data_IF_746352520171
#
_entry.id   IF_746352520171
#
_cell.length_a   1.000
_cell.length_b   1.000
_cell.length_c   1.000
_cell.angle_alpha   90.00
_cell.angle_beta   90.00
_cell.angle_gamma   90.00
#
_symmetry.space_group_name_H-M   'P 1'
#
loop_
_entity.id
_entity.type
_entity.pdbx_description
1 polymer ?
#
# COMPACT_ATOMS: atom_id res chain seq x y z
N UNK A 1 4.18 0.35 -12.66
CA UNK A 1 3.64 -0.55 -13.56
C UNK A 1 3.49 -0.60 -14.84
N UNK A 2 3.26 -2.11 -15.67
CA UNK A 2 3.61 -1.75 -17.26
C UNK A 2 2.27 -1.19 -17.55
N UNK A 3 2.36 -0.93 -18.80
CA UNK A 3 1.43 -0.35 -20.39
C UNK A 3 0.20 -1.42 -20.21
N UNK A 4 0.62 -2.80 -20.17
CA UNK A 4 -0.07 -3.90 -20.11
C UNK A 4 -0.99 -4.21 -19.42
N UNK A 5 -0.65 -4.19 -18.24
CA UNK A 5 -1.32 -4.62 -16.79
C UNK A 5 -2.54 -3.35 -17.07
N UNK A 6 -2.24 -1.77 -17.28
CA UNK A 6 -2.84 -1.15 -17.32
C UNK A 6 -4.45 -1.00 -18.44
N UNK A 7 -3.81 -0.84 -19.44
CA UNK A 7 -4.81 -1.69 -20.06
C UNK A 7 -5.96 -3.11 -20.21
N UNK A 8 -5.25 -3.78 -19.55
CA UNK A 8 -6.32 -5.05 -19.15
C UNK A 8 -7.52 -4.68 -18.07
N UNK A 9 -6.56 -3.73 -16.96
CA UNK A 9 -7.76 -3.06 -15.61
C UNK A 9 -8.61 -2.22 -16.47
N UNK A 10 -8.14 -1.37 -17.85
CA UNK A 10 -9.27 -0.58 -18.07
C UNK A 10 -10.65 -1.21 -19.13
N UNK A 11 -9.84 -2.29 -19.79
CA UNK A 11 -11.23 -2.94 -19.97
C UNK A 11 -11.90 -3.71 -19.39
N UNK A 12 -11.01 -4.44 -18.35
CA UNK A 12 -12.02 -5.30 -17.40
C UNK A 12 -12.96 -3.87 -16.63
N UNK A 13 -12.70 -2.81 -16.37
CA UNK A 13 -13.30 -1.97 -15.99
C UNK A 13 -14.64 -1.23 -16.69
N UNK A 14 -14.02 -1.34 -17.97
CA UNK A 14 -15.52 -1.39 -18.40
C UNK A 14 -16.64 -2.84 -19.51
N UNK A 15 -15.80 -3.56 -19.36
CA UNK A 15 -16.56 -4.90 -19.51
C UNK A 15 -18.07 -4.67 -19.02
N UNK A 16 -17.57 -4.90 -17.23
CA UNK A 16 -19.00 -4.77 -16.61
C UNK A 16 -19.98 -3.74 -16.89
N UNK A 17 -19.71 -2.31 -16.99
CA UNK A 17 -20.76 -1.45 -17.18
C UNK A 17 -20.88 -1.45 -18.19
N UNK A 18 -20.03 -1.78 -19.39
CA UNK A 18 -20.49 -1.65 -20.95
C UNK A 18 -21.45 -2.96 -21.52
N UNK A 19 -21.20 -3.98 -20.86
CA UNK A 19 -21.73 -5.13 -21.22
C UNK A 19 -22.74 -5.78 -20.69
N UNK A 20 -23.34 -5.12 -19.60
CA UNK A 20 -24.24 -4.83 -18.97
C UNK A 20 -25.34 -4.34 -19.92
N UNK A 21 -25.15 -2.83 -20.08
CA UNK A 21 -25.80 -2.29 -21.00
C UNK A 21 -26.19 -2.70 -22.03
N UNK A 22 -25.09 -3.27 -22.73
CA UNK A 22 -25.39 -4.07 -24.18
C UNK A 22 -26.70 -5.58 -23.57
N UNK A 23 -26.72 -6.18 -22.70
CA UNK A 23 -27.33 -7.61 -22.45
C UNK A 23 -28.74 -7.30 -22.52
N UNK A 24 -29.31 -6.02 -22.98
CA UNK A 24 -30.56 -6.05 -22.60
C UNK A 24 -31.36 -5.77 -21.54
N UNK A 25 -30.47 -6.20 -20.31
CA UNK A 25 -31.25 -5.53 -18.86
C UNK A 25 -32.20 -3.91 -19.43
N UNK A 26 -33.13 -4.05 -19.16
CA UNK A 26 -33.73 -2.82 -19.13
C UNK A 26 -32.85 -1.60 -18.36
N UNK A 27 -32.67 0.02 -18.51
CA UNK A 27 -32.40 0.78 -17.47
C UNK A 27 -33.21 1.82 -17.00
N UNK A 28 -33.48 1.97 -15.70
CA UNK A 28 -34.71 2.17 -14.85
C UNK A 28 -34.03 4.03 -14.90
N UNK A 29 -32.86 4.43 -15.62
CA UNK A 29 -32.15 5.76 -16.09
C UNK A 29 -32.28 5.99 -17.24
N UNK A 30 -33.38 5.11 -17.90
CA UNK A 30 -33.05 5.76 -19.64
C UNK A 30 -31.90 6.56 -20.36
N UNK A 31 -31.69 7.18 -20.83
CA UNK A 31 -30.52 8.09 -21.36
C UNK A 31 -29.39 8.20 -20.39
N UNK A 32 -29.83 8.54 -19.01
CA UNK A 32 -28.93 8.88 -17.82
C UNK A 32 -27.96 7.39 -17.59
N UNK A 33 -28.23 6.32 -18.38
CA UNK A 33 -27.63 4.65 -18.17
C UNK A 33 -26.01 5.24 -18.68
N UNK A 34 -25.87 6.03 -20.10
CA UNK A 34 -24.94 5.97 -20.63
C UNK A 34 -23.49 7.05 -19.41
N UNK A 35 -24.06 8.30 -19.05
CA UNK A 35 -23.28 9.17 -18.17
C UNK A 35 -23.16 7.45 -16.99
N UNK A 36 -23.96 7.09 -16.22
CA UNK A 36 -23.39 6.32 -14.88
C UNK A 36 -22.64 5.49 -15.52
N UNK A 37 -23.09 5.05 -16.15
CA UNK A 37 -22.16 3.53 -16.86
C UNK A 37 -20.44 4.27 -17.27
N UNK A 38 -20.50 5.00 -17.55
CA UNK A 38 -19.04 5.74 -17.73
C UNK A 38 -18.39 6.27 -16.64
N UNK A 39 -19.18 6.81 -15.46
CA UNK A 39 -18.73 7.41 -14.45
C UNK A 39 -18.12 5.95 -13.64
N UNK A 40 -19.20 4.59 -13.69
CA UNK A 40 -19.12 3.29 -12.96
C UNK A 40 -17.90 3.27 -13.95
N UNK A 41 -17.63 2.71 -14.91
CA UNK A 41 -16.01 2.49 -15.69
C UNK A 41 -15.33 3.55 -15.10
N UNK A 42 -15.18 4.39 -15.43
CA UNK A 42 -14.15 4.98 -14.01
C UNK A 42 -13.55 4.58 -13.31
N UNK A 43 -14.54 4.96 -11.92
CA UNK A 43 -14.22 4.52 -10.88
C UNK A 43 -14.09 3.12 -10.56
N UNK A 44 -14.33 1.89 -11.45
CA UNK A 44 -13.88 0.79 -11.26
C UNK A 44 -12.56 0.52 -11.67
N UNK A 45 -11.96 1.40 -12.55
CA UNK A 45 -10.70 1.35 -13.35
C UNK A 45 -9.73 2.30 -12.01
N UNK A 46 -10.14 3.34 -11.54
CA UNK A 46 -9.51 3.86 -10.49
C UNK A 46 -9.04 2.74 -9.31
N UNK A 47 -10.13 2.20 -8.42
CA UNK A 47 -9.80 1.72 -7.27
C UNK A 47 -9.14 -0.12 -7.99
N UNK A 48 -9.42 -0.79 -8.84
CA UNK A 48 -8.95 -1.71 -9.23
C UNK A 48 -7.16 -1.45 -9.79
N UNK A 49 -7.02 -0.34 -10.59
CA UNK A 49 -5.62 0.17 -10.27
C UNK A 49 -4.94 0.04 -9.19
N UNK A 50 -5.30 0.97 -8.13
CA UNK A 50 -4.85 0.89 -6.86
C UNK A 50 -4.54 -0.48 -6.41
N UNK A 51 -5.58 -1.18 -6.41
CA UNK A 51 -5.50 -2.46 -5.91
C UNK A 51 -4.68 -3.66 -6.24
N UNK A 52 -4.59 -4.05 -7.45
CA UNK A 52 -3.44 -4.45 -8.38
C UNK A 52 -2.04 -3.78 -8.24
N UNK A 53 -2.12 -2.73 -8.18
CA UNK A 53 -0.49 -2.07 -8.12
C UNK A 53 -0.22 -2.18 -6.17
N UNK A 54 -1.33 -2.40 -5.42
CA UNK A 54 -0.42 -2.69 -4.14
C UNK A 54 -0.60 -3.88 -4.09
N UNK A 55 -1.51 -4.94 -4.62
CA UNK A 55 -1.51 -6.31 -4.68
C UNK A 55 0.19 -6.98 -5.47
N UNK A 56 0.38 -6.42 -6.14
CA UNK A 56 1.68 -6.77 -7.13
C UNK A 56 3.13 -6.45 -6.06
N UNK A 57 2.88 -5.44 -5.91
CA UNK A 57 4.04 -5.35 -5.01
C UNK A 57 3.88 -5.85 -3.36
N UNK A 58 3.07 -5.86 -2.75
CA UNK A 58 3.08 -6.96 -1.77
C UNK A 58 3.29 -8.31 -2.04
N UNK A 59 3.08 -8.89 -3.04
CA UNK A 59 3.44 -10.30 -3.57
C UNK A 59 4.75 -9.94 -4.03
N UNK A 60 5.74 -9.14 -3.88
CA UNK A 60 6.84 -8.67 -4.53
C UNK A 60 7.67 -8.97 -2.90
N UNK A 61 6.98 -8.51 -2.01
CA UNK A 61 7.65 -8.62 -0.49
C UNK A 61 7.25 -10.17 0.22
N UNK A 62 6.46 -10.58 -0.06
CA UNK A 62 5.80 -12.45 0.52
C UNK A 62 6.68 -13.60 0.05
N UNK A 63 7.66 -12.78 -1.15
CA UNK A 63 8.16 -13.82 -1.79
C UNK A 63 9.56 -13.84 -1.49
N UNK A 64 9.87 -12.89 -0.12
CA UNK A 64 11.14 -12.83 0.64
C UNK A 64 11.39 -13.59 1.68
N UNK A 65 12.33 -14.68 1.24
CA UNK A 65 12.75 -15.87 2.02
C UNK A 65 12.86 -15.20 3.46
N UNK A 66 12.12 -15.84 5.13
CA UNK A 66 12.03 -15.41 6.40
C UNK A 66 11.46 -13.90 6.18
N UNK A 67 10.49 -13.58 5.69
CA UNK A 67 9.90 -12.62 5.88
C UNK A 67 9.22 -12.41 7.19
N UNK A 68 9.63 -11.60 7.80
CA UNK A 68 9.56 -10.65 9.47
C UNK A 68 8.74 -9.59 9.50
N UNK A 69 7.65 -9.45 9.01
CA UNK A 69 6.25 -8.05 8.63
C UNK A 69 5.42 -8.15 9.19
N UNK A 70 4.41 -7.29 10.01
CA UNK A 70 3.39 -7.13 10.38
C UNK A 70 2.35 -7.75 8.98
N UNK A 71 1.84 -8.46 8.07
CA UNK A 71 1.12 -9.19 7.38
C UNK A 71 -0.06 -8.40 7.31
N UNK A 72 -0.81 -8.40 8.19
CA UNK A 72 -2.01 -7.44 8.77
C UNK A 72 -1.68 -6.14 8.37
N UNK A 73 -1.41 -5.65 8.26
CA UNK A 73 -1.21 -4.21 8.01
C UNK A 73 -2.17 -4.30 6.11
N UNK A 74 -1.07 -5.14 5.34
CA UNK A 74 -1.01 -5.48 4.10
C UNK A 74 -2.45 -5.92 3.82
N UNK A 75 -3.23 -6.72 4.41
CA UNK A 75 -4.06 -7.45 4.23
C UNK A 75 -5.12 -6.64 4.41
N UNK A 76 -5.27 -5.84 5.59
CA UNK A 76 -5.65 -5.07 5.72
C UNK A 76 -6.47 -3.90 4.46
N UNK A 77 -5.47 -3.59 4.13
CA UNK A 77 -5.38 -2.60 2.76
C UNK A 77 -5.83 -2.90 1.24
N UNK A 78 -5.32 -4.52 1.36
CA UNK A 78 -5.85 -4.69 0.17
C UNK A 78 -7.70 -5.33 0.54
N UNK A 79 -8.01 -5.65 1.36
CA UNK A 79 -9.52 -6.07 1.56
C UNK A 79 -10.37 -4.85 1.84
N UNK A 80 -9.71 -3.70 2.07
CA UNK A 80 -10.74 -2.42 2.24
C UNK A 80 -10.52 -1.82 1.07
N UNK A 81 -9.64 -1.65 -0.26
CA UNK A 81 -10.02 -1.95 -1.78
C UNK A 81 -10.86 -2.95 -2.34
N UNK A 82 -10.37 -4.08 -2.18
CA UNK A 82 -11.43 -5.31 -2.98
C UNK A 82 -13.26 -4.65 -2.22
N UNK A 83 -13.32 -4.52 -0.84
CA UNK A 83 -14.59 -3.84 0.03
C UNK A 83 -15.04 -2.68 -1.19
N UNK A 84 -14.17 -1.57 -1.25
CA UNK A 84 -14.73 -0.59 -1.79
C UNK A 84 -15.35 -0.81 -3.79
N UNK A 85 -14.33 -1.45 -3.98
CA UNK A 85 -14.64 -2.55 -5.71
C UNK A 85 -16.12 -3.08 -5.51
N UNK A 86 -16.43 -3.99 -4.67
CA UNK A 86 -17.55 -4.81 -4.27
C UNK A 86 -18.66 -3.72 -4.72
N UNK A 87 -18.57 -2.65 -3.31
CA UNK A 87 -19.78 -1.50 -3.13
C UNK A 87 -19.73 -0.87 -4.49
N UNK A 88 -18.82 -0.43 -4.77
CA UNK A 88 -19.26 0.19 -5.82
C UNK A 88 -20.02 -0.46 -7.13
N UNK A 89 -19.81 -1.29 -7.51
CA UNK A 89 -19.95 -2.25 -8.65
C UNK A 89 -21.49 -2.81 -8.06
N UNK A 90 -21.60 -2.69 -6.90
CA UNK A 90 -22.93 -3.10 -6.39
C UNK A 90 -23.74 -1.74 -6.81
N UNK A 91 -23.26 -0.83 -6.37
CA UNK A 91 -24.37 0.49 -6.19
C UNK A 91 -24.21 0.77 -7.42
N UNK A 92 -23.39 0.83 -8.04
CA UNK A 92 -23.92 1.95 -10.10
C UNK A 92 -24.86 0.42 -10.06
N UNK A 93 -24.89 -0.79 -10.22
CA UNK A 93 -25.90 -1.92 -10.71
C UNK A 93 -27.13 -1.60 -10.35
N UNK A 94 -27.21 -0.85 -8.82
CA UNK A 94 -28.56 -1.09 -7.91
C UNK A 94 -28.94 0.42 -8.70
N UNK A 95 -28.46 1.57 -8.83
CA UNK A 95 -29.07 2.24 -9.98
C UNK A 95 -29.63 2.44 -10.99
N UNK A 96 -29.08 1.58 -11.62
CA UNK A 96 -28.85 1.72 -13.39
C UNK A 96 -29.96 0.85 -13.76
N UNK A 97 -30.15 -0.75 -12.69
CA UNK A 97 -31.08 -1.72 -13.23
C UNK A 97 -31.94 -2.12 -12.14
N UNK A 98 -31.98 -2.27 -10.68
CA UNK A 98 -32.12 -2.69 -9.89
C UNK A 98 -32.45 -2.30 -8.80
N UNK A 99 -33.33 -1.18 -8.48
CA UNK A 99 -33.79 -0.47 -6.85
C UNK A 99 -34.40 -1.42 -6.39
N UNK A 100 -35.12 -2.20 -6.54
CA UNK A 100 -36.40 -2.71 -6.26
C UNK A 100 -35.70 -3.81 -5.53
N UNK A 101 -34.53 -4.12 -4.61
CA UNK A 101 -34.13 -5.55 -4.55
C UNK A 101 -33.29 -5.56 -3.33
N UNK A 102 -34.31 -6.30 -2.03
CA UNK A 102 -33.46 -6.39 -0.58
C UNK A 102 -32.15 -6.40 -0.33
N UNK A 103 -31.43 -7.62 -0.95
CA UNK A 103 -29.78 -8.36 -0.73
C UNK A 103 -29.44 -6.76 -1.46
N UNK A 104 -29.68 -6.30 -2.95
CA UNK A 104 -28.62 -5.33 -3.26
C UNK A 104 -29.14 -4.12 -2.76
N UNK A 105 -29.99 -3.55 -2.19
CA UNK A 105 -30.59 -2.39 -1.16
C UNK A 105 -29.71 -2.31 0.21
N UNK A 106 -29.79 -3.31 0.49
CA UNK A 106 -28.91 -3.49 2.02
C UNK A 106 -27.38 -3.19 1.32
N UNK A 107 -26.78 -4.06 0.40
CA UNK A 107 -25.44 -4.03 0.02
C UNK A 107 -25.10 -2.37 -0.74
N UNK A 108 -25.89 -2.10 -1.33
CA UNK A 108 -25.48 -0.75 -1.45
C UNK A 108 -25.94 0.49 -0.59
N UNK A 109 -26.18 0.39 0.75
CA UNK A 109 -26.87 0.72 1.47
C UNK A 109 -25.46 2.21 2.29
N UNK A 110 -25.96 3.43 2.38
CA UNK A 110 -25.07 4.69 2.97
C UNK A 110 -24.34 3.77 3.99
N UNK A 111 -24.86 3.05 4.91
CA UNK A 111 -23.86 2.79 6.26
C UNK A 111 -22.94 1.68 5.38
N UNK A 112 -23.16 0.72 4.78
CA UNK A 112 -21.91 0.21 4.41
C UNK A 112 -20.70 0.86 3.78
N UNK A 113 -20.98 2.03 3.06
CA UNK A 113 -19.97 2.68 2.79
C UNK A 113 -19.11 3.68 3.33
N UNK A 114 -20.10 3.81 4.96
CA UNK A 114 -19.44 4.38 5.85
C UNK A 114 -18.58 3.83 6.60
N UNK A 115 -19.14 2.50 6.90
CA UNK A 115 -18.57 1.28 7.76
C UNK A 115 -16.88 1.20 6.78
N UNK A 116 -17.08 1.02 5.44
CA UNK A 116 -16.21 0.85 4.42
C UNK A 116 -14.92 2.09 4.99
N UNK A 117 -15.53 3.51 4.86
CA UNK A 117 -14.47 4.79 5.13
C UNK A 117 -13.94 4.45 6.57
N UNK A 118 -14.74 3.89 7.27
CA UNK A 118 -14.43 3.91 9.04
C UNK A 118 -12.87 2.76 9.05
N UNK A 119 -13.37 2.01 8.38
CA UNK A 119 -12.55 0.98 7.97
C UNK A 119 -11.18 1.12 7.55
N UNK A 120 -11.22 1.96 6.31
CA UNK A 120 -10.46 2.91 5.91
C UNK A 120 -9.30 3.53 6.28
N UNK A 121 -10.18 4.85 7.17
CA UNK A 121 -9.65 5.40 8.37
C UNK A 121 -8.55 4.91 9.42
N UNK A 122 -9.20 3.48 9.88
CA UNK A 122 -8.64 2.45 10.71
C UNK A 122 -6.95 2.16 9.81
N UNK A 123 -7.47 1.71 8.86
CA UNK A 123 -6.45 0.91 8.38
C UNK A 123 -4.93 2.33 7.99
N UNK A 124 -5.85 3.04 7.88
CA UNK A 124 -3.92 4.74 7.36
C UNK A 124 -3.43 4.57 8.89
N UNK A 125 -4.40 4.10 10.05
CA UNK A 125 -3.33 4.60 11.33
C UNK A 125 -2.44 3.22 11.01
N UNK A 126 -2.30 2.03 10.61
CA UNK A 126 -1.64 0.96 10.66
C UNK A 126 -0.46 1.10 9.56
N UNK A 127 0.40 1.35 10.22
CA UNK A 127 1.93 1.68 9.16
C UNK A 127 1.69 3.31 8.31
N UNK A 128 3.04 3.11 8.02
CA UNK A 128 3.55 4.00 6.86
C UNK A 128 4.28 4.18 5.79
N UNK A 129 3.52 4.22 4.69
CA UNK A 129 4.63 3.44 3.66
C UNK A 129 5.38 4.93 3.44
N UNK A 130 6.53 4.40 2.22
CA UNK A 130 7.74 5.49 2.02
C UNK A 130 7.17 6.16 1.00
N UNK A 131 7.50 7.22 1.22
CA UNK A 131 7.35 8.00 -0.22
C UNK A 131 8.88 7.68 -1.43
N UNK A 132 8.62 7.36 -2.44
CA UNK A 132 10.17 7.16 -3.56
C UNK A 132 10.21 8.29 -4.15
N UNK A 133 11.43 9.27 -4.45
CA UNK A 133 11.97 10.32 -5.16
C UNK A 133 13.26 9.50 -5.98
N UNK A 134 12.55 9.53 -7.41
CA UNK A 134 14.12 8.82 -8.50
C UNK A 134 14.85 10.22 -8.82
N UNK A 135 15.32 10.59 -8.70
CA UNK A 135 16.53 11.46 -9.15
C UNK A 135 17.79 10.59 -9.39
N UNK A 136 19.50 11.84 -9.21
CA UNK A 136 20.32 10.87 -9.63
C UNK A 136 20.62 9.54 -8.31
N UNK A 137 20.52 10.23 -7.05
CA UNK A 137 20.01 9.40 -5.91
C UNK A 137 18.66 9.10 -5.24
N UNK A 138 18.25 7.30 -5.45
CA UNK A 138 16.88 7.19 -4.75
C UNK A 138 16.42 7.62 -3.52
N UNK A 139 15.93 8.26 -3.12
CA UNK A 139 15.51 8.42 -1.68
C UNK A 139 13.84 7.75 -1.46
N UNK A 140 14.22 7.21 -0.58
CA UNK A 140 12.69 6.83 0.15
C UNK A 140 12.57 7.41 1.52
N UNK A 141 11.41 8.12 1.44
CA UNK A 141 11.46 8.75 3.18
C UNK A 141 9.92 8.23 3.60
N UNK A 142 10.38 7.65 4.94
CA UNK A 142 9.17 7.55 5.85
C UNK A 142 8.75 9.30 7.05
N UNK A 143 8.56 10.20 6.12
CA UNK A 143 8.47 11.09 7.09
C UNK A 143 8.16 11.71 8.55
N UNK A 144 8.30 12.11 9.39
CA UNK A 144 8.11 12.42 10.88
C UNK A 144 6.97 13.02 11.05
N UNK A 145 6.11 14.11 10.13
CA UNK A 145 4.88 14.53 10.28
C UNK A 145 3.86 13.09 9.32
N UNK A 146 3.05 13.27 10.20
CA UNK A 146 1.99 11.77 9.71
C UNK A 146 0.92 12.65 8.64
N UNK A 147 1.10 11.85 7.63
CA UNK A 147 -0.03 12.73 6.49
C UNK A 147 -1.41 11.31 6.46
N UNK A 148 -2.40 11.75 6.21
CA UNK A 148 -3.53 11.10 5.86
C UNK A 148 -3.03 10.41 4.42
N UNK A 149 -2.34 10.15 3.29
CA UNK A 149 -1.97 9.88 2.06
C UNK A 149 -1.21 8.57 2.31
N UNK A 150 -0.25 8.68 3.53
CA UNK A 150 0.98 7.55 3.80
C UNK A 150 1.04 7.17 4.95
N UNK A 151 -0.28 7.83 5.93
CA UNK A 151 -0.29 7.12 6.39
C UNK A 151 0.20 7.27 8.20
N UNK A 152 -0.30 6.40 9.24
CA UNK A 152 0.21 7.44 10.52
C UNK A 152 1.02 6.57 11.20
N UNK A 153 1.39 5.17 11.53
CA UNK A 153 1.96 4.67 11.78
C UNK A 153 1.84 4.04 13.34
N UNK A 154 0.78 4.26 14.17
CA UNK A 154 0.13 4.38 15.01
C UNK A 154 -0.40 2.97 15.82
N UNK A 155 -0.74 2.47 14.96
CA UNK A 155 -1.12 0.79 15.45
C UNK A 155 -0.35 0.15 14.61
N UNK A 156 0.98 0.16 14.09
CA UNK A 156 2.07 -1.16 13.62
C UNK A 156 2.58 -0.24 12.82
N UNK A 157 3.80 -0.84 12.30
CA UNK A 157 4.68 -0.39 11.19
C UNK A 157 4.87 -1.10 10.09
N UNK A 158 5.27 -0.79 9.25
CA UNK A 158 5.56 -1.36 7.94
C UNK A 158 7.76 -1.85 7.88
N UNK A 159 7.63 -1.93 8.75
CA UNK A 159 9.24 -2.15 9.01
C UNK A 159 9.16 -3.48 9.80
N UNK A 160 10.22 -3.88 8.63
CA UNK A 160 10.65 -5.30 9.17
C UNK A 160 11.89 -5.98 8.66
N UNK A 161 12.42 -6.97 8.20
CA UNK A 161 13.44 -7.41 7.89
C UNK A 161 12.64 -8.71 7.32
N UNK A 162 13.69 -9.63 6.16
CA UNK A 162 13.78 -10.62 5.42
C UNK A 162 15.07 -11.17 5.49
N UNK A 163 15.63 -12.71 5.44
CA UNK A 163 16.59 -13.62 5.17
C UNK A 163 18.02 -12.83 4.69
N UNK A 164 17.77 -11.81 3.96
CA UNK A 164 19.44 -11.27 3.44
C UNK A 164 19.01 -9.20 3.95
N UNK A 165 17.71 -8.79 4.30
CA UNK A 165 17.93 -7.35 4.55
C UNK A 165 16.68 -6.88 4.88
N UNK A 166 16.51 -5.51 4.96
CA UNK A 166 15.32 -4.61 5.36
C UNK A 166 14.35 -5.07 4.75
N UNK A 167 13.14 -4.99 4.80
CA UNK A 167 12.10 -4.78 4.80
C UNK A 167 11.15 -3.17 4.67
N UNK A 168 10.68 -2.58 4.24
CA UNK A 168 10.21 -0.91 4.89
C UNK A 168 9.10 -0.69 3.53
N UNK A 169 8.23 -0.91 3.89
CA UNK A 169 6.74 -0.92 2.79
C UNK A 169 6.66 -1.71 2.15
N UNK A 170 6.61 -1.40 1.03
CA UNK A 170 6.97 -2.10 -0.31
C UNK A 170 7.91 -2.51 -0.78
N UNK A 171 9.08 -2.09 -0.40
CA UNK A 171 10.61 -1.82 -0.60
C UNK A 171 11.49 -2.69 0.22
N UNK A 172 12.57 -3.67 -0.43
CA UNK A 172 13.48 -4.35 0.23
C UNK A 172 14.86 -3.77 0.10
N UNK A 173 15.89 -3.92 1.03
CA UNK A 173 17.20 -3.35 1.11
C UNK A 173 18.16 -4.68 1.74
N UNK A 174 18.65 -4.97 0.63
CA UNK A 174 19.67 -6.05 0.99
C UNK A 174 20.73 -5.32 2.30
N UNK A 175 21.33 -6.14 3.34
CA UNK A 175 22.64 -5.76 3.64
C UNK A 175 23.88 -5.72 3.07
N UNK A 176 24.13 -6.27 2.32
CA UNK A 176 25.07 -6.38 1.41
C UNK A 176 25.10 -5.15 1.00
N UNK A 177 23.96 -3.81 0.26
CA UNK A 177 24.23 -2.81 -0.61
C UNK A 177 23.89 -2.06 0.50
N UNK A 178 23.75 -2.25 1.54
CA UNK A 178 24.11 -1.38 2.85
C UNK A 178 25.86 -0.87 2.67
N UNK A 179 25.57 0.87 2.77
CA UNK A 179 27.43 1.65 3.09
C UNK A 179 27.29 1.79 4.87
N UNK A 180 26.27 2.72 4.95
CA UNK A 180 26.15 2.99 6.39
C UNK A 180 24.68 2.90 6.98
N UNK A 181 24.58 3.04 7.86
CA UNK A 181 23.66 3.04 8.98
C UNK A 181 23.48 4.45 9.94
N UNK A 182 22.71 5.14 9.92
CA UNK A 182 23.48 6.02 11.19
C UNK A 182 21.88 7.10 11.41
N UNK A 183 22.36 7.90 12.39
CA UNK A 183 21.24 8.53 12.91
C UNK A 183 20.89 10.10 12.70
N UNK A 184 20.18 10.83 11.71
CA UNK A 184 20.48 12.06 11.83
C UNK A 184 20.33 13.04 12.83
N UNK A 185 20.61 14.49 12.24
CA UNK A 185 20.36 15.55 13.40
C UNK A 185 18.91 15.69 14.16
N UNK A 186 17.91 14.98 13.18
CA UNK A 186 16.62 15.06 13.87
C UNK A 186 16.21 13.62 14.28
N UNK A 187 16.78 13.16 14.41
CA UNK A 187 16.65 11.75 15.40
C UNK A 187 15.70 10.61 14.49
N UNK A 188 16.02 11.35 13.04
CA UNK A 188 15.74 10.18 12.22
C UNK A 188 16.91 8.76 11.41
N UNK A 189 16.17 7.54 11.66
CA UNK A 189 17.37 6.69 11.21
C UNK A 189 17.58 6.81 9.18
N UNK A 190 19.06 7.40 9.19
CA UNK A 190 19.36 7.04 7.33
C UNK A 190 20.42 5.92 7.32
N UNK A 191 19.64 5.15 5.80
CA UNK A 191 20.67 4.22 5.47
C UNK A 191 20.77 5.01 4.47
N UNK A 192 21.97 4.69 3.79
CA UNK A 192 22.50 4.52 2.67
C UNK A 192 23.22 3.12 2.03
N UNK A 193 22.97 2.97 0.73
CA UNK A 193 23.58 1.73 0.04
C UNK A 193 23.65 2.44 -1.75
N UNK A 194 24.15 1.00 -2.11
CA UNK A 194 23.99 1.29 -3.64
C UNK A 194 22.85 0.07 -3.85
N UNK A 195 22.07 0.34 -5.23
CA UNK A 195 21.30 -0.59 -5.80
C UNK A 195 21.67 -0.54 -7.13
N UNK A 196 22.81 -1.27 -7.53
CA UNK A 196 22.87 -1.61 -9.17
C UNK A 196 24.12 -0.32 -9.68
N UNK A 197 23.80 0.35 -10.23
CA UNK A 197 24.37 1.08 -10.59
C UNK A 197 24.50 3.26 -9.61
N UNK A 198 22.71 2.91 -9.20
CA UNK A 198 22.20 4.03 -8.29
C UNK A 198 22.30 3.78 -6.77
N UNK A 199 22.62 5.24 -6.10
CA UNK A 199 22.95 5.23 -4.45
C UNK A 199 21.77 5.17 -4.15
N UNK A 200 21.45 4.57 -3.17
CA UNK A 200 19.96 5.33 -2.14
C UNK A 200 20.24 5.49 -1.19
N UNK A 201 19.08 6.51 -0.88
CA UNK A 201 18.97 6.79 0.78
C UNK A 201 17.49 6.52 1.61
N UNK A 202 17.66 6.13 2.47
CA UNK A 202 16.39 5.63 3.29
C UNK A 202 15.98 6.32 4.69
N UNK A 203 15.55 7.36 4.75
CA UNK A 203 14.95 8.30 5.72
C UNK A 203 13.89 7.38 6.67
N UNK A 204 14.26 7.60 7.97
CA UNK A 204 12.98 6.89 8.84
C UNK A 204 12.68 7.54 9.92
N UNK A 205 11.81 8.88 9.65
CA UNK A 205 11.51 9.99 10.61
C UNK A 205 10.55 9.58 11.12
N UNK A 206 9.18 8.45 11.56
CA UNK A 206 8.33 8.01 12.18
C UNK A 206 8.51 7.61 13.17
N UNK A 207 8.60 7.54 14.58
CA UNK A 207 9.34 7.46 15.84
C UNK A 207 9.06 5.58 15.68
N UNK A 208 7.31 5.32 15.37
CA UNK A 208 7.34 3.74 15.42
C UNK A 208 8.26 3.01 14.24
N UNK A 209 8.21 3.46 12.84
CA UNK A 209 9.40 2.65 12.08
C UNK A 209 10.48 3.11 12.17
N UNK A 210 11.07 3.81 13.06
CA UNK A 210 12.43 3.97 13.50
C UNK A 210 12.88 3.35 14.44
N UNK A 211 12.00 3.11 15.86
CA UNK A 211 12.22 2.17 16.66
C UNK A 211 12.06 0.97 15.82
N UNK A 212 11.36 0.30 15.47
CA UNK A 212 11.53 -1.36 14.51
C UNK A 212 12.51 -1.03 14.07
N UNK A 213 12.64 -0.19 13.29
CA UNK A 213 14.12 -0.38 12.68
C UNK A 213 14.99 -1.51 12.73
N UNK A 214 15.14 0.00 14.25
CA UNK A 214 16.64 -0.60 15.25
C UNK A 214 16.41 -1.77 15.83
N UNK A 215 15.40 -1.99 16.17
CA UNK A 215 15.19 -3.72 17.02
C UNK A 215 15.90 -4.53 15.67
N UNK A 216 15.18 -4.13 14.17
CA UNK A 216 15.49 -5.51 13.17
C UNK A 216 17.22 -5.37 12.91
N UNK A 217 17.55 -3.94 12.80
CA UNK A 217 18.98 -3.78 12.57
C UNK A 217 20.15 -4.68 14.02
N UNK A 218 19.48 -4.43 15.10
CA UNK A 218 20.04 -5.14 16.26
C UNK A 218 19.84 -6.84 16.19
N UNK A 219 19.19 -7.16 15.39
CA UNK A 219 18.50 -8.73 15.79
C UNK A 219 19.97 -9.46 14.69
N UNK A 220 19.98 -7.79 13.13
CA UNK A 220 20.95 -8.84 12.06
C UNK A 220 22.10 -8.49 12.68
N UNK A 221 22.56 -7.86 13.74
CA UNK A 221 24.59 -7.24 13.93
C UNK A 221 24.40 -8.76 14.45
N UNK A 222 23.75 -8.88 15.93
CA UNK A 222 23.54 -10.35 16.36
C UNK A 222 23.67 -11.80 15.82
N UNK A 223 23.34 -11.69 14.74
CA UNK A 223 23.03 -13.00 14.21
C UNK A 223 24.44 -12.92 12.99
N UNK A 224 25.07 -11.85 12.88
CA UNK A 224 25.91 -11.27 12.28
C UNK A 224 25.97 -10.99 10.82
N UNK A 225 24.39 -10.75 10.11
CA UNK A 225 24.03 -10.39 8.93
C UNK A 225 24.55 -9.47 8.58
N UNK A 226 25.29 -8.03 8.89
CA UNK A 226 25.89 -6.90 9.25
C UNK A 226 27.01 -6.25 9.69
N UNK A 227 27.66 -6.17 8.94
CA UNK A 227 29.38 -5.66 9.77
C UNK A 227 28.71 -4.34 10.74
N UNK A 228 29.14 -4.57 12.15
CA UNK A 228 28.95 -3.31 13.08
C UNK A 228 29.72 -1.86 12.13
N UNK A 229 30.98 -1.72 11.58
CA UNK A 229 31.40 -1.18 11.13
C UNK A 229 30.17 -0.52 9.86
N UNK A 230 29.19 -0.75 9.46
CA UNK A 230 28.44 0.07 8.50
C UNK A 230 27.45 0.57 9.58
N UNK A 231 27.45 0.19 10.89
CA UNK A 231 26.44 1.06 11.85
C UNK A 231 27.25 2.09 13.11
N UNK A 232 26.84 3.08 12.20
CA UNK A 232 27.20 4.22 13.48
C UNK A 232 25.67 5.01 14.15
N UNK A 233 24.84 4.02 14.65
CA UNK A 233 23.74 4.33 15.90
C UNK A 233 25.01 4.18 17.14
N UNK A 234 25.04 5.86 18.00
CA UNK A 234 25.71 5.74 18.94
C UNK A 234 24.63 4.70 19.58
N UNK A 235 25.60 3.82 20.14
CA UNK A 235 25.24 2.58 21.34
C UNK A 235 24.10 2.85 21.84
N UNK A 236 23.18 2.48 21.62
CA UNK A 236 21.83 2.32 22.18
C UNK A 236 21.72 1.42 23.01
N UNK A 237 22.13 1.83 24.25
CA UNK A 237 22.52 0.85 25.52
C UNK A 237 21.08 -0.05 25.56
N UNK A 238 20.64 -0.97 25.58
CA UNK A 238 19.57 -1.54 26.27
C UNK A 238 18.34 -1.00 25.91
N UNK A 239 17.57 -1.90 25.09
CA UNK A 239 16.28 -1.87 25.34
C UNK A 239 16.07 -3.32 26.45
#
# INVERSE_FOLDING_TARGET
>A
MNKKTSNIVLLISAIIPFGLQFSGLESELGNGSVIYSIMWAIVNYLFMMTAVDFISKYKGILKLEDLNIRKRTYNLNIFVYIGFLIFVNIYFFQQIYVRDNKVINFLANPLFLIGLFLLFIYNLQNGKFPNREDKDTIIYNIPSKSSFRDGKDRLGTVVGSYGKGLVIGNHHFPYEDMKSISKSKNNEIVIKGKEGSKNYIVNIGSLNSANQAIIEINNALNEGKIDENKINLKKIKNF
#
